data_IF_163844187565
#
_entry.id   IF_163844187565
#
_cell.length_a   1.000
_cell.length_b   1.000
_cell.length_c   1.000
_cell.angle_alpha   90.00
_cell.angle_beta   90.00
_cell.angle_gamma   90.00
#
_symmetry.space_group_name_H-M   'P 1'
#
loop_
_entity.id
_entity.type
_entity.pdbx_description
1 polymer ?
#
# COMPACT_ATOMS: atom_id res chain seq x y z
N UNK A 1 8.40 23.44 18.72
CA UNK A 1 9.79 22.69 19.06
C UNK A 1 11.06 22.74 18.24
N UNK A 2 12.10 23.06 18.24
CA UNK A 2 13.16 23.33 17.48
C UNK A 2 14.09 22.13 17.81
N UNK A 3 14.58 20.84 16.98
CA UNK A 3 15.15 19.82 17.23
C UNK A 3 16.77 20.04 16.04
N UNK A 4 17.75 19.81 17.03
CA UNK A 4 19.01 19.78 16.24
C UNK A 4 19.67 18.46 16.59
N UNK A 5 19.73 17.45 15.09
CA UNK A 5 20.80 16.59 15.42
C UNK A 5 21.93 16.86 14.29
N UNK A 6 23.51 16.61 15.51
CA UNK A 6 24.10 17.25 14.77
C UNK A 6 25.02 15.88 14.80
N UNK A 7 26.12 15.92 13.93
CA UNK A 7 27.48 15.23 13.54
C UNK A 7 26.40 13.88 13.04
N UNK A 8 25.49 14.27 12.19
CA UNK A 8 24.78 12.97 11.52
C UNK A 8 25.38 11.90 10.21
N UNK A 9 25.33 11.15 9.51
CA UNK A 9 25.29 10.41 8.31
C UNK A 9 24.15 10.29 7.97
N UNK A 10 23.41 11.01 6.54
CA UNK A 10 22.37 10.68 5.82
C UNK A 10 22.69 10.15 4.62
N UNK A 11 21.53 9.64 4.12
CA UNK A 11 21.45 9.01 2.71
C UNK A 11 20.41 10.22 2.11
N UNK A 12 20.88 10.70 1.14
CA UNK A 12 20.97 11.63 -0.03
C UNK A 12 20.83 11.41 -1.35
N UNK A 13 20.00 10.98 -2.11
CA UNK A 13 19.68 10.92 -3.26
C UNK A 13 21.02 9.94 -3.59
N UNK A 14 21.01 8.48 -2.55
CA UNK A 14 21.83 7.20 -2.77
C UNK A 14 23.75 7.76 -2.41
N UNK A 15 24.00 9.07 -1.99
CA UNK A 15 24.70 9.10 -1.36
C UNK A 15 25.15 9.27 -0.10
N UNK A 16 26.31 9.48 0.61
CA UNK A 16 26.65 9.54 2.11
C UNK A 16 26.95 11.31 2.18
N UNK A 17 25.97 12.13 3.10
CA UNK A 17 26.47 13.49 3.34
C UNK A 17 26.81 13.13 4.69
N UNK A 18 27.59 13.76 5.36
CA UNK A 18 27.92 14.42 7.19
C UNK A 18 26.98 15.67 7.16
N UNK A 19 26.74 15.86 8.16
CA UNK A 19 25.75 17.44 8.72
C UNK A 19 25.54 17.06 9.79
N UNK A 20 24.61 18.54 9.94
CA UNK A 20 23.02 18.41 10.57
C UNK A 20 22.29 18.35 10.32
N UNK A 21 21.17 18.05 10.83
CA UNK A 21 19.44 17.88 10.72
C UNK A 21 18.87 19.22 11.34
N UNK A 22 18.41 20.20 11.08
CA UNK A 22 17.48 21.07 11.41
C UNK A 22 16.15 20.92 11.47
N UNK A 23 15.37 20.35 12.47
CA UNK A 23 13.74 20.37 12.82
C UNK A 23 13.11 21.28 13.36
N UNK A 24 11.70 22.54 12.60
CA UNK A 24 10.91 22.86 13.14
C UNK A 24 9.58 22.30 13.33
N UNK A 25 8.65 22.28 14.09
CA UNK A 25 7.58 21.73 14.42
C UNK A 25 7.81 20.23 13.86
N UNK A 26 7.09 20.21 12.81
CA UNK A 26 6.92 18.96 12.00
C UNK A 26 7.90 18.62 10.68
N UNK A 27 8.54 19.79 10.44
CA UNK A 27 9.52 19.53 9.23
C UNK A 27 10.97 20.59 9.64
N UNK A 28 11.43 19.51 8.75
CA UNK A 28 12.91 19.54 8.03
C UNK A 28 13.01 20.84 7.29
N UNK A 29 13.99 21.61 8.17
CA UNK A 29 14.49 23.27 7.79
C UNK A 29 15.41 23.22 6.95
N UNK A 30 16.51 22.49 7.59
CA UNK A 30 17.79 21.97 6.73
C UNK A 30 18.50 20.58 7.41
N UNK A 31 19.38 20.39 6.22
CA UNK A 31 19.98 19.09 6.32
C UNK A 31 21.22 19.43 5.78
N UNK A 32 22.28 18.96 6.23
CA UNK A 32 23.87 19.40 5.84
C UNK A 32 24.39 20.38 7.01
N UNK A 33 24.26 21.54 6.86
CA UNK A 33 24.49 23.00 7.52
C UNK A 33 23.16 23.56 8.35
N UNK A 34 23.73 23.64 9.05
CA UNK A 34 22.85 24.39 10.82
C UNK A 34 22.54 26.08 10.06
N UNK A 35 21.41 26.22 9.31
CA UNK A 35 21.21 27.73 9.09
C UNK A 35 21.78 28.52 10.49
N UNK A 36 22.34 29.91 10.02
CA UNK A 36 22.47 31.25 10.85
C UNK A 36 20.95 31.26 11.71
N UNK A 37 20.93 31.49 13.43
CA UNK A 37 19.90 31.84 13.83
C UNK A 37 19.38 30.59 14.56
N UNK A 38 19.30 29.60 13.48
CA UNK A 38 18.63 28.54 14.11
C UNK A 38 19.63 28.31 15.58
N UNK A 39 18.22 28.53 16.59
CA UNK A 39 18.02 27.65 18.09
C UNK A 39 17.24 26.74 18.24
N UNK A 40 18.18 25.77 18.96
CA UNK A 40 17.04 24.47 19.33
C UNK A 40 16.44 24.70 20.57
N UNK A 41 15.75 24.08 20.88
CA UNK A 41 14.89 23.54 21.83
C UNK A 41 15.61 21.73 22.52
N UNK A 42 15.88 21.47 21.61
CA UNK A 42 16.53 19.80 21.82
C UNK A 42 17.77 19.90 21.32
N UNK A 43 18.83 19.40 21.56
CA UNK A 43 20.07 18.69 20.65
C UNK A 43 20.35 17.17 20.81
N UNK A 44 20.14 16.34 19.72
CA UNK A 44 20.71 15.12 19.71
C UNK A 44 22.07 14.92 19.12
N UNK A 45 22.36 14.21 19.49
CA UNK A 45 24.19 13.56 19.09
C UNK A 45 23.44 12.77 18.07
N UNK A 46 23.84 12.54 16.52
CA UNK A 46 24.09 12.30 15.50
C UNK A 46 25.12 11.01 15.59
N UNK A 47 26.19 11.20 16.12
CA UNK A 47 27.55 10.45 15.61
C UNK A 47 27.36 9.19 16.16
N UNK A 48 27.75 8.45 15.03
CA UNK A 48 28.08 7.16 14.42
C UNK A 48 26.45 6.59 13.71
N UNK A 49 25.41 7.28 13.56
CA UNK A 49 24.04 7.33 13.17
C UNK A 49 23.98 7.27 11.66
N UNK A 50 22.95 6.55 11.11
CA UNK A 50 22.51 7.22 9.66
C UNK A 50 21.37 7.84 9.85
N UNK A 51 21.18 8.78 9.38
CA UNK A 51 20.29 9.29 8.93
C UNK A 51 19.25 8.87 7.35
N UNK A 52 17.96 7.98 7.10
CA UNK A 52 17.52 7.80 5.65
C UNK A 52 16.21 8.15 6.30
N UNK A 53 15.67 8.04 4.77
CA UNK A 53 14.64 8.76 4.57
C UNK A 53 13.44 7.63 5.15
N UNK A 54 12.42 8.28 5.53
CA UNK A 54 11.62 7.36 6.59
C UNK A 54 10.76 6.39 5.67
N UNK A 55 10.56 5.53 5.86
CA UNK A 55 9.89 4.20 4.78
C UNK A 55 8.28 4.70 5.02
N UNK A 56 8.49 4.08 4.16
CA UNK A 56 6.82 3.51 3.45
C UNK A 56 6.15 2.38 2.89
N UNK A 57 5.08 1.87 3.62
CA UNK A 57 4.59 0.73 2.85
C UNK A 57 3.73 0.80 2.53
N UNK A 58 3.64 0.63 0.91
CA UNK A 58 2.87 1.48 -0.15
C UNK A 58 1.32 -0.11 0.02
N UNK A 59 1.33 -0.83 0.40
CA UNK A 59 0.33 -1.84 0.38
C UNK A 59 0.41 -3.08 1.80
N UNK A 60 -0.91 -2.63 2.48
CA UNK A 60 -1.30 -3.20 3.78
C UNK A 60 -2.50 -3.41 4.37
N UNK A 61 -2.62 -4.56 5.47
CA UNK A 61 -4.52 -4.73 5.47
C UNK A 61 -4.11 -4.85 6.95
N UNK A 62 -3.87 -3.32 7.79
CA UNK A 62 -3.87 -2.91 9.48
C UNK A 62 -4.37 -3.36 10.26
N UNK A 63 -5.51 -3.69 9.69
CA UNK A 63 -6.46 -4.54 11.06
C UNK A 63 -6.05 -6.31 11.25
N UNK A 64 -5.34 -6.89 10.13
CA UNK A 64 -5.18 -8.15 10.03
C UNK A 64 -3.95 -8.68 10.68
N UNK A 65 -3.42 -7.51 11.89
CA UNK A 65 -2.56 -7.95 12.44
C UNK A 65 -3.38 -9.17 14.14
N UNK A 66 -5.02 -8.92 13.88
CA UNK A 66 -5.53 -9.39 14.70
C UNK A 66 -5.39 -10.92 13.84
N UNK A 67 -5.09 -11.58 12.78
CA UNK A 67 -5.21 -12.68 12.05
C UNK A 67 -3.64 -13.39 11.29
N UNK A 68 -2.60 -12.16 12.45
CA UNK A 68 -1.09 -13.29 12.05
C UNK A 68 -1.45 -14.90 12.97
N UNK A 69 -0.62 -15.78 11.94
CA UNK A 69 -0.73 -17.35 11.75
C UNK A 69 -1.63 -17.94 12.20
N UNK A 70 -2.58 -17.18 11.67
CA UNK A 70 -4.29 -17.78 11.83
C UNK A 70 -4.71 -19.32 10.44
N UNK A 71 -3.68 -18.67 9.56
CA UNK A 71 -4.24 -19.79 8.13
C UNK A 71 -3.21 -19.34 7.71
N UNK A 72 -2.27 -20.68 7.66
CA UNK A 72 -0.77 -21.00 7.38
C UNK A 72 -0.93 -22.29 6.22
N UNK A 73 -0.06 -22.62 5.24
CA UNK A 73 0.13 -23.96 4.57
C UNK A 73 -1.40 -24.23 4.12
N UNK A 74 -1.95 -23.09 3.05
CA UNK A 74 -3.04 -23.30 2.60
C UNK A 74 -2.97 -22.70 1.25
N UNK A 75 -3.81 -23.50 -0.02
CA UNK A 75 -4.29 -22.50 -1.40
C UNK A 75 -4.74 -21.03 -0.97
N UNK A 76 -4.39 -20.21 -1.97
CA UNK A 76 -4.53 -18.59 -1.81
C UNK A 76 -6.22 -18.42 -1.86
N UNK A 77 -6.89 -19.55 -2.57
CA UNK A 77 -8.34 -19.77 -2.40
C UNK A 77 -8.83 -19.98 -1.09
N UNK A 78 -8.74 -21.29 -0.80
CA UNK A 78 -8.97 -21.82 1.01
C UNK A 78 -8.79 -20.99 1.98
N UNK A 79 -7.57 -19.95 1.65
CA UNK A 79 -6.40 -18.87 2.63
C UNK A 79 -7.61 -17.89 2.60
N UNK A 80 -8.18 -17.67 1.41
CA UNK A 80 -8.47 -15.96 1.17
C UNK A 80 -10.77 -16.29 1.43
N UNK A 81 -10.58 -17.09 1.08
CA UNK A 81 -12.27 -17.35 1.00
C UNK A 81 -12.97 -18.31 1.89
N UNK A 82 -12.00 -19.12 2.50
CA UNK A 82 -12.40 -20.39 3.02
C UNK A 82 -11.91 -19.79 4.40
N UNK A 83 -10.66 -18.83 4.76
CA UNK A 83 -10.28 -18.76 6.22
C UNK A 83 -10.48 -17.19 6.41
N UNK A 84 -9.91 -16.59 5.65
CA UNK A 84 -9.66 -14.79 5.83
C UNK A 84 -10.86 -14.28 5.81
N UNK A 85 -11.90 -14.17 4.65
CA UNK A 85 -13.20 -13.13 4.69
C UNK A 85 -14.42 -13.86 5.68
N UNK A 86 -14.24 -15.15 5.85
CA UNK A 86 -15.10 -15.65 6.99
C UNK A 86 -15.00 -14.81 8.09
N UNK A 87 -13.82 -14.84 8.42
CA UNK A 87 -13.37 -13.95 9.54
C UNK A 87 -13.17 -12.62 10.06
N UNK A 88 -13.26 -12.02 8.63
CA UNK A 88 -13.54 -10.34 8.19
C UNK A 88 -14.71 -10.01 8.73
N UNK A 89 -15.79 -11.06 8.26
CA UNK A 89 -17.43 -10.86 8.52
C UNK A 89 -17.57 -10.91 9.89
N UNK A 90 -16.81 -11.57 10.52
CA UNK A 90 -17.22 -11.04 11.90
C UNK A 90 -16.29 -10.10 13.05
N UNK A 91 -15.57 -9.18 12.33
CA UNK A 91 -14.63 -8.14 13.10
C UNK A 91 -16.00 -6.91 13.12
N UNK A 92 -15.98 -6.27 14.15
CA UNK A 92 -16.17 -5.28 14.42
C UNK A 92 -15.20 -4.25 14.54
N UNK A 93 -15.76 -2.43 14.20
CA UNK A 93 -15.24 -1.47 14.15
C UNK A 93 -14.22 -1.77 15.14
N UNK A 94 -14.41 -1.82 16.33
CA UNK A 94 -13.46 -1.79 17.40
C UNK A 94 -12.08 -2.80 17.17
N UNK A 95 -12.57 -4.21 16.73
CA UNK A 95 -11.63 -4.62 16.76
C UNK A 95 -10.87 -4.06 15.50
N UNK A 96 -10.76 -3.72 14.35
CA UNK A 96 -10.62 -3.10 13.72
C UNK A 96 -9.52 -2.17 13.76
N UNK A 97 -9.77 -1.13 14.91
CA UNK A 97 -9.20 -0.02 15.46
C UNK A 97 -7.96 -0.82 15.89
N UNK A 98 -8.27 -1.69 17.52
CA UNK A 98 -7.43 -2.13 17.74
C UNK A 98 -6.31 -2.94 17.12
N UNK A 99 -6.86 -3.70 16.21
CA UNK A 99 -5.42 -4.44 15.02
C UNK A 99 -4.71 -3.22 14.20
N UNK A 100 -5.32 -2.32 13.92
CA UNK A 100 -4.60 -1.03 13.29
C UNK A 100 -3.37 -0.63 14.34
N UNK A 101 -4.00 -0.48 15.31
CA UNK A 101 -3.71 0.72 16.72
C UNK A 101 -1.79 -0.56 16.51
N UNK A 102 -2.19 -1.98 16.90
CA UNK A 102 -0.93 -2.72 16.39
C UNK A 102 -0.01 -2.79 15.54
N UNK A 103 -0.47 -2.95 14.21
CA UNK A 103 0.19 -2.55 13.53
C UNK A 103 1.13 -1.44 13.04
N UNK A 104 -0.20 -0.26 13.30
CA UNK A 104 1.00 1.32 13.51
C UNK A 104 2.00 1.50 14.28
N UNK A 105 2.33 0.60 15.33
CA UNK A 105 3.01 0.52 16.62
C UNK A 105 4.36 0.07 15.77
N UNK A 106 3.92 -1.49 15.29
CA UNK A 106 4.88 -2.43 14.78
C UNK A 106 5.88 -1.45 13.44
N UNK A 107 4.92 -0.95 12.49
CA UNK A 107 5.39 -0.15 11.95
C UNK A 107 6.05 0.88 12.25
N UNK A 108 5.68 1.59 13.39
CA UNK A 108 6.72 3.01 13.51
C UNK A 108 7.65 2.24 14.46
N UNK A 109 7.71 0.90 14.96
CA UNK A 109 8.91 0.16 15.50
C UNK A 109 10.21 0.07 14.61
N UNK A 110 10.05 -0.35 13.51
CA UNK A 110 10.35 -0.40 12.46
C UNK A 110 10.62 0.66 11.43
N UNK A 111 10.62 2.23 11.57
CA UNK A 111 10.99 2.93 11.07
C UNK A 111 10.06 3.38 9.71
N UNK A 112 9.10 2.55 9.63
CA UNK A 112 7.48 3.53 8.76
C UNK A 112 6.93 4.42 9.22
N UNK A 113 6.83 5.28 8.34
CA UNK A 113 6.27 6.98 8.59
C UNK A 113 4.84 6.66 7.93
N UNK A 114 4.80 6.25 6.96
CA UNK A 114 3.24 6.51 5.92
C UNK A 114 3.09 4.71 5.51
N UNK A 115 1.71 4.40 5.70
CA UNK A 115 1.55 3.15 4.99
C UNK A 115 0.27 3.62 4.44
N UNK A 116 0.04 2.82 3.19
CA UNK A 116 -1.16 2.53 2.40
C UNK A 116 -2.05 1.08 2.95
N UNK A 117 -3.65 1.53 2.80
CA UNK A 117 -4.09 0.66 3.99
C UNK A 117 -5.49 0.23 3.20
N UNK A 118 -5.90 -0.98 3.01
CA UNK A 118 -7.10 -1.23 2.01
C UNK A 118 -7.92 -2.40 3.16
N UNK A 119 -8.98 -2.14 3.32
CA UNK A 119 -9.81 -2.36 4.29
C UNK A 119 -11.25 -2.47 4.04
N UNK A 120 -12.13 -2.83 5.02
CA UNK A 120 -13.61 -2.42 5.19
C UNK A 120 -14.10 -1.26 6.02
N UNK A 121 -12.92 -1.38 7.18
CA UNK A 121 -13.13 0.00 8.60
C UNK A 121 -12.29 0.74 8.35
N UNK A 122 -11.78 1.72 7.60
CA UNK A 122 -10.75 2.72 6.91
C UNK A 122 -10.71 3.69 7.92
N UNK A 123 -12.31 4.03 8.42
CA UNK A 123 -12.21 5.27 9.00
C UNK A 123 -11.61 4.34 10.46
N UNK A 124 -11.98 3.62 11.24
CA UNK A 124 -11.06 3.09 12.44
C UNK A 124 -9.59 2.71 12.14
N UNK A 125 -8.95 2.11 11.26
CA UNK A 125 -7.70 2.43 11.19
C UNK A 125 -7.20 3.60 10.63
N UNK A 126 -8.20 4.89 10.10
CA UNK A 126 -7.44 6.59 9.82
C UNK A 126 -7.84 6.29 11.62
N UNK A 127 -8.17 6.77 12.21
CA UNK A 127 -8.54 7.21 13.71
C UNK A 127 -7.12 6.45 14.54
N UNK A 128 -6.89 5.23 14.31
CA UNK A 128 -5.70 4.49 15.24
C UNK A 128 -4.04 5.29 14.40
N UNK A 129 -4.26 5.36 13.21
CA UNK A 129 -3.24 5.60 12.55
C UNK A 129 -2.91 7.20 12.88
N UNK A 130 -4.46 8.36 13.00
CA UNK A 130 -4.08 9.55 13.85
C UNK A 130 -3.74 9.44 15.25
N UNK A 131 -4.14 8.58 15.89
CA UNK A 131 -3.89 8.52 17.10
C UNK A 131 -2.60 8.49 17.68
N UNK A 132 -1.69 7.30 16.73
CA UNK A 132 -0.29 7.49 16.70
C UNK A 132 1.07 8.49 15.82
N UNK A 133 -0.04 9.08 15.12
CA UNK A 133 0.58 10.79 14.11
C UNK A 133 1.41 10.08 13.08
N UNK A 134 0.93 8.45 12.58
CA UNK A 134 1.18 8.37 11.30
C UNK A 134 1.14 8.67 10.38
N UNK A 135 1.51 9.24 8.81
CA UNK A 135 0.41 9.07 7.69
C UNK A 135 0.00 7.80 6.90
N UNK A 136 -1.15 8.22 6.65
CA UNK A 136 -1.28 7.01 5.91
C UNK A 136 -2.53 7.26 4.77
N UNK A 137 -2.73 6.49 3.71
CA UNK A 137 -3.30 6.86 2.41
C UNK A 137 -4.24 5.22 2.78
N UNK A 138 -5.74 5.48 2.95
CA UNK A 138 -6.90 5.05 3.19
C UNK A 138 -7.60 4.66 1.93
N UNK A 139 -7.84 3.15 1.81
CA UNK A 139 -8.86 3.10 0.70
C UNK A 139 -9.21 1.53 0.99
N UNK A 140 -11.11 2.38 0.92
CA UNK A 140 -11.83 1.30 1.28
C UNK A 140 -11.99 0.26 0.11
N UNK A 141 -12.23 -1.37 0.78
CA UNK A 141 -11.77 -2.39 -0.36
C UNK A 141 -13.61 -2.45 -1.08
N UNK A 142 -13.79 -1.65 -2.32
CA UNK A 142 -15.06 -1.87 -3.36
C UNK A 142 -15.18 -3.09 -3.87
N UNK A 143 -16.18 -3.57 -3.49
CA UNK A 143 -16.11 -5.39 -4.24
C UNK A 143 -18.00 -4.99 -4.81
N UNK A 144 -17.68 -5.59 -5.70
CA UNK A 144 -19.28 -5.97 -6.35
C UNK A 144 -19.70 -5.92 -7.43
N UNK A 145 -21.12 -6.87 -8.18
CA UNK A 145 -21.17 -7.66 -9.39
C UNK A 145 -21.51 -5.96 -10.58
N UNK A 146 -22.01 -5.18 -10.09
CA UNK A 146 -22.82 -3.73 -11.25
C UNK A 146 -22.55 -3.00 -10.20
N UNK A 147 -23.48 -1.52 -10.54
CA UNK A 147 -23.06 -0.54 -10.33
C UNK A 147 -24.94 -0.33 -9.44
N UNK A 148 -25.95 -1.68 -9.55
CA UNK A 148 -26.89 -1.57 -9.56
C UNK A 148 -27.31 -1.56 -8.07
N UNK A 149 -26.34 -2.84 -7.61
CA UNK A 149 -25.86 -3.92 -6.41
C UNK A 149 -25.85 -2.95 -4.96
N UNK A 150 -26.51 -2.90 -4.07
CA UNK A 150 -26.89 -1.78 -3.13
C UNK A 150 -25.75 -2.03 -2.24
N UNK A 151 -25.25 -3.09 -1.94
CA UNK A 151 -24.06 -2.72 -1.20
C UNK A 151 -22.78 -2.81 -1.98
N UNK A 152 -22.91 -2.95 -3.36
CA UNK A 152 -21.61 -1.86 -4.18
C UNK A 152 -21.46 -0.52 -3.80
N UNK A 153 -23.25 -0.31 -3.92
CA UNK A 153 -23.15 1.50 -4.31
C UNK A 153 -22.96 2.03 -2.53
N UNK A 154 -23.67 1.25 -1.45
CA UNK A 154 -23.25 1.41 -0.01
C UNK A 154 -21.92 1.68 0.00
N UNK A 155 -20.97 0.78 -0.25
CA UNK A 155 -19.43 1.08 0.15
C UNK A 155 -18.97 2.20 -1.01
N UNK A 156 -19.05 2.86 -1.43
CA UNK A 156 -18.55 3.42 -2.68
C UNK A 156 -19.39 4.97 -1.86
N UNK A 157 -20.69 5.12 -1.33
CA UNK A 157 -21.23 6.33 -0.70
C UNK A 157 -20.54 6.36 0.63
N UNK A 158 -19.57 4.97 1.35
CA UNK A 158 -19.54 5.22 2.59
C UNK A 158 -18.05 5.78 2.24
N UNK A 159 -17.43 5.28 1.50
CA UNK A 159 -15.37 5.94 0.93
C UNK A 159 -15.72 7.62 0.67
N UNK A 160 -16.94 7.56 0.15
CA UNK A 160 -16.78 9.17 -0.24
C UNK A 160 -17.28 9.85 0.92
N UNK A 161 -17.97 9.56 2.07
CA UNK A 161 -18.16 10.43 3.50
C UNK A 161 -17.35 9.76 4.30
N UNK A 162 -16.57 8.94 3.85
CA UNK A 162 -14.78 8.78 4.95
C UNK A 162 -13.98 9.69 4.43
N UNK A 163 -13.74 9.82 3.34
CA UNK A 163 -12.94 10.87 2.55
C UNK A 163 -13.46 12.52 2.87
N UNK A 164 -14.37 12.77 2.81
CA UNK A 164 -14.96 14.08 3.08
C UNK A 164 -14.90 14.01 4.60
N UNK A 165 -15.09 13.14 5.02
CA UNK A 165 -14.74 13.53 7.06
C UNK A 165 -13.08 13.89 7.48
N UNK A 166 -11.75 13.16 6.03
CA UNK A 166 -10.49 13.96 6.56
C UNK A 166 -10.00 14.96 5.41
N UNK A 167 -10.89 15.38 4.70
CA UNK A 167 -10.43 15.76 3.67
C UNK A 167 -8.94 17.23 3.93
N UNK A 168 -9.33 17.79 5.16
CA UNK A 168 -8.23 18.57 5.68
C UNK A 168 -7.18 18.04 6.72
N UNK A 169 -7.54 16.77 7.19
CA UNK A 169 -6.34 15.95 8.31
C UNK A 169 -5.45 15.82 7.22
N UNK A 170 -4.14 16.37 7.75
CA UNK A 170 -2.85 16.36 7.55
C UNK A 170 -2.32 14.94 7.41
N UNK A 171 -2.80 14.24 8.27
CA UNK A 171 -2.00 12.86 8.10
C UNK A 171 -2.97 11.76 7.58
N UNK A 172 -4.35 11.95 7.04
CA UNK A 172 -5.01 10.85 6.08
C UNK A 172 -5.23 11.78 5.08
N UNK A 173 -5.16 10.57 4.32
CA UNK A 173 -5.48 10.70 2.70
C UNK A 173 -6.44 9.42 2.07
N UNK A 174 -7.25 9.54 0.98
CA UNK A 174 -7.90 8.28 0.61
C UNK A 174 -7.72 8.29 -0.68
N UNK A 175 -7.87 6.88 -1.58
CA UNK A 175 -7.76 6.28 -2.46
C UNK A 175 -9.06 5.71 -2.67
N UNK A 176 -9.25 5.67 -4.13
CA UNK A 176 -10.43 4.65 -4.32
C UNK A 176 -9.96 3.36 -4.64
N UNK A 177 -10.44 2.11 -3.78
CA UNK A 177 -9.87 1.02 -3.71
C UNK A 177 -10.26 -0.05 -4.29
N UNK A 178 -10.79 -0.18 -5.68
CA UNK A 178 -11.74 -1.34 -6.16
C UNK A 178 -10.28 -2.37 -5.98
N UNK A 179 -10.81 -3.70 -5.20
CA UNK A 179 -10.16 -4.87 -4.74
C UNK A 179 -10.01 -5.40 -6.14
N UNK A 180 -10.21 -6.31 -6.20
CA UNK A 180 -9.21 -6.78 -7.72
C UNK A 180 -10.77 -7.34 -8.53
N UNK A 181 -9.92 -7.27 -9.43
CA UNK A 181 -11.29 -8.15 -10.77
C UNK A 181 -11.90 -9.29 -10.59
N UNK A 182 -11.59 -10.09 -9.79
CA UNK A 182 -12.54 -10.83 -9.22
C UNK A 182 -13.23 -11.08 -8.17
N UNK A 183 -13.45 -9.76 -7.49
CA UNK A 183 -14.39 -9.24 -6.95
C UNK A 183 -15.74 -8.07 -7.52
N UNK A 184 -14.89 -7.48 -8.04
CA UNK A 184 -15.66 -6.37 -9.03
C UNK A 184 -15.78 -7.01 -10.36
N UNK A 185 -16.79 -6.68 -10.97
CA UNK A 185 -17.86 -7.08 -12.09
C UNK A 185 -17.62 -6.12 -13.28
N UNK A 186 -17.52 -5.76 -14.46
CA UNK A 186 -17.25 -5.00 -15.20
C UNK A 186 -17.89 -3.40 -14.83
N UNK A 187 -19.18 -3.76 -14.91
CA UNK A 187 -20.36 -2.81 -15.14
C UNK A 187 -19.49 -1.55 -13.68
N UNK A 188 -19.52 -2.10 -12.58
CA UNK A 188 -18.75 -2.08 -11.19
C UNK A 188 -17.46 -1.03 -11.50
N UNK A 189 -16.61 -1.54 -12.29
CA UNK A 189 -15.47 -1.53 -12.36
C UNK A 189 -15.57 -0.01 -13.43
N UNK A 190 -16.29 -0.02 -14.58
CA UNK A 190 -16.42 0.89 -15.26
C UNK A 190 -17.06 1.89 -14.42
N UNK A 191 -18.01 1.93 -13.55
CA UNK A 191 -18.59 2.85 -12.82
C UNK A 191 -17.97 3.27 -11.94
N UNK A 192 -16.44 2.98 -11.24
CA UNK A 192 -15.67 3.23 -10.42
C UNK A 192 -14.53 4.13 -11.47
N UNK A 193 -14.29 3.87 -12.04
CA UNK A 193 -13.72 5.10 -13.49
C UNK A 193 -14.32 5.79 -13.93
N UNK A 194 -15.83 6.01 -13.97
CA UNK A 194 -16.13 6.95 -14.29
C UNK A 194 -16.05 8.42 -12.84
N UNK A 195 -16.57 7.55 -11.84
CA UNK A 195 -16.32 7.97 -10.44
C UNK A 195 -14.77 8.73 -10.06
N UNK A 196 -13.71 7.93 -10.11
CA UNK A 196 -12.30 8.57 -10.20
C UNK A 196 -12.32 9.85 -11.16
N UNK A 197 -12.73 9.47 -12.50
CA UNK A 197 -12.22 10.69 -13.58
C UNK A 197 -13.58 12.00 -12.92
N UNK A 198 -14.35 11.77 -12.32
CA UNK A 198 -15.04 12.85 -11.70
C UNK A 198 -14.15 13.66 -10.44
N UNK A 199 -14.07 12.64 -9.45
CA UNK A 199 -13.54 12.82 -8.45
C UNK A 199 -12.33 13.46 -8.03
N UNK A 200 -11.66 13.23 -9.05
CA UNK A 200 -10.24 13.12 -9.30
C UNK A 200 -8.77 12.02 -8.05
N UNK A 201 -10.12 11.25 -8.13
CA UNK A 201 -9.31 10.67 -7.34
C UNK A 201 -8.25 9.03 -7.50
N UNK A 202 -7.32 8.61 -7.23
CA UNK A 202 -6.36 7.45 -8.15
C UNK A 202 -6.91 6.12 -7.30
N UNK A 203 -6.28 5.03 -7.89
CA UNK A 203 -6.55 3.93 -8.03
C UNK A 203 -5.18 3.18 -6.98
N UNK A 204 -5.91 2.34 -5.96
CA UNK A 204 -4.98 1.34 -5.22
C UNK A 204 -5.94 -0.01 -5.73
N UNK A 205 -5.41 -1.61 -6.18
CA UNK A 205 -6.05 -2.68 -6.69
C UNK A 205 -4.82 -3.91 -6.36
N UNK A 206 -5.49 -5.14 -6.27
CA UNK A 206 -4.83 -6.43 -6.32
C UNK A 206 -4.72 -6.40 -7.63
N UNK A 207 -3.61 -6.77 -8.32
CA UNK A 207 -3.31 -7.24 -9.94
C UNK A 207 -2.25 -8.49 -10.74
N UNK A 208 -2.93 -9.22 -11.15
CA UNK A 208 -2.66 -10.82 -11.36
C UNK A 208 -1.56 -11.16 -10.18
N UNK A 209 -1.90 -11.37 -9.39
CA UNK A 209 -1.75 -11.81 -8.07
C UNK A 209 -1.36 -13.40 -8.65
N UNK A 210 -2.48 -14.11 -8.67
CA UNK A 210 -2.00 -15.21 -8.73
C UNK A 210 -2.55 -16.28 -10.59
N UNK A 211 -1.72 -16.85 -10.34
CA UNK A 211 -2.26 -17.71 -11.65
C UNK A 211 -3.48 -17.86 -12.04
N UNK A 212 -4.09 -18.32 -11.04
CA UNK A 212 -5.50 -18.48 -11.35
C UNK A 212 -6.06 -17.43 -12.12
N UNK A 213 -5.93 -16.11 -10.99
CA UNK A 213 -6.66 -15.23 -11.26
C UNK A 213 -6.65 -14.63 -13.11
N UNK A 214 -5.12 -14.98 -13.47
CA UNK A 214 -5.01 -14.78 -14.98
C UNK A 214 -5.17 -15.62 -15.84
N UNK A 215 -5.56 -17.08 -15.43
CA UNK A 215 -6.41 -18.28 -15.77
C UNK A 215 -7.99 -17.61 -16.51
N UNK A 216 -8.53 -17.44 -15.49
CA UNK A 216 -9.87 -17.28 -14.91
C UNK A 216 -10.24 -15.98 -15.93
N UNK A 217 -9.44 -14.87 -15.73
CA UNK A 217 -9.62 -13.60 -17.21
C UNK A 217 -9.79 -13.89 -18.23
N UNK A 218 -8.80 -14.70 -18.66
CA UNK A 218 -8.18 -15.43 -20.41
C UNK A 218 -9.90 -16.19 -20.16
N UNK A 219 -10.28 -17.28 -19.37
CA UNK A 219 -11.31 -18.07 -19.64
C UNK A 219 -12.31 -17.10 -19.76
N UNK A 220 -12.78 -16.54 -18.70
CA UNK A 220 -14.04 -15.31 -19.21
C UNK A 220 -13.79 -14.16 -20.17
N UNK A 221 -12.88 -13.52 -20.38
CA UNK A 221 -12.76 -12.20 -21.17
C UNK A 221 -11.91 -12.15 -22.16
N UNK A 222 -10.90 -13.32 -22.36
CA UNK A 222 -10.00 -13.50 -23.73
C UNK A 222 -8.76 -12.71 -23.46
N UNK A 223 -8.22 -11.96 -22.30
CA UNK A 223 -7.78 -11.35 -21.81
C UNK A 223 -7.01 -11.31 -21.12
N UNK A 224 -5.77 -10.73 -20.23
CA UNK A 224 -5.30 -10.86 -19.28
C UNK A 224 -5.96 -9.96 -18.19
N UNK A 225 -5.42 -9.72 -16.81
CA UNK A 225 -5.86 -8.60 -15.82
C UNK A 225 -6.04 -7.41 -16.24
N UNK A 226 -4.36 -6.91 -16.77
CA UNK A 226 -3.92 -5.41 -17.49
C UNK A 226 -4.93 -5.18 -18.51
N UNK A 227 -4.52 -6.49 -19.80
CA UNK A 227 -5.37 -6.04 -20.76
C UNK A 227 -6.67 -5.13 -20.74
N UNK A 228 -7.88 -6.32 -19.52
CA UNK A 228 -9.00 -6.43 -19.67
C UNK A 228 -9.16 -5.17 -18.92
N UNK A 229 -8.33 -4.56 -17.29
CA UNK A 229 -8.54 -3.52 -17.11
C UNK A 229 -8.24 -1.71 -17.98
N UNK A 230 -7.25 -2.08 -18.97
CA UNK A 230 -7.06 -1.29 -19.94
C UNK A 230 -8.30 -0.56 -20.57
N UNK A 231 -8.76 -2.11 -21.47
CA UNK A 231 -10.17 -1.87 -22.21
C UNK A 231 -10.87 -0.99 -21.21
N UNK A 232 -11.25 -0.93 -20.26
CA UNK A 232 -12.02 -0.33 -19.44
C UNK A 232 -11.82 1.28 -18.99
N UNK A 233 -10.87 1.89 -19.32
CA UNK A 233 -9.74 3.09 -19.47
C UNK A 233 -9.35 2.71 -17.68
N UNK A 234 -9.53 2.15 -17.64
CA UNK A 234 -8.43 1.90 -15.43
C UNK A 234 -7.49 2.70 -15.49
N UNK A 235 -6.62 2.54 -16.44
CA UNK A 235 -5.27 2.83 -16.07
C UNK A 235 -5.45 4.07 -16.72
N UNK A 236 -5.99 4.93 -17.61
CA UNK A 236 -6.51 6.39 -17.59
C UNK A 236 -6.38 7.23 -16.15
N UNK A 237 -6.94 6.54 -14.97
CA UNK A 237 -6.65 7.16 -14.00
C UNK A 237 -5.10 6.37 -13.06
N UNK A 238 -4.75 7.48 -12.70
CA UNK A 238 -3.35 7.14 -11.74
C UNK A 238 -3.54 6.09 -11.03
N UNK A 239 -2.68 4.57 -10.87
CA UNK A 239 -3.02 3.61 -10.50
C UNK A 239 -1.66 3.00 -10.00
N UNK A 240 -1.87 2.76 -8.75
CA UNK A 240 -0.80 1.85 -7.56
C UNK A 240 -1.70 0.36 -7.77
N UNK A 241 -1.06 -0.67 -8.83
CA UNK A 241 -1.09 -1.96 -8.05
C UNK A 241 -0.37 -2.89 -7.47
N UNK A 242 -1.19 -3.40 -6.88
CA UNK A 242 -0.36 -4.69 -5.74
C UNK A 242 0.33 -5.92 -6.30
N UNK A 243 0.91 -6.51 -6.03
CA UNK A 243 1.38 -7.79 -6.55
C UNK A 243 1.81 -7.69 -8.18
N UNK A 244 1.52 -7.91 -8.77
CA UNK A 244 1.71 -7.48 -10.09
C UNK A 244 2.94 -8.97 -10.37
N UNK A 245 2.37 -10.33 -9.89
CA UNK A 245 3.03 -11.25 -10.16
C UNK A 245 3.18 -11.99 -11.33
N UNK A 246 2.05 -12.67 -12.33
CA UNK A 246 2.01 -13.31 -13.19
C UNK A 246 1.27 -12.02 -14.37
N UNK A 247 2.91 -11.52 -15.24
CA UNK A 247 2.56 -10.53 -16.59
C UNK A 247 3.02 -10.96 -17.46
N UNK A 248 2.62 -10.39 -18.71
CA UNK A 248 3.18 -11.38 -20.12
C UNK A 248 3.91 -9.82 -20.41
N UNK A 249 4.78 -9.65 -21.74
CA UNK A 249 5.58 -8.99 -21.50
C UNK A 249 4.35 -7.79 -22.37
N UNK A 250 3.70 -8.27 -23.08
CA UNK A 250 2.45 -7.22 -23.34
C UNK A 250 1.91 -6.50 -22.54
N UNK A 251 1.78 -7.22 -20.69
CA UNK A 251 1.31 -6.34 -19.52
C UNK A 251 1.69 -5.27 -19.33
N UNK A 252 3.24 -5.78 -18.75
CA UNK A 252 4.21 -4.56 -18.56
C UNK A 252 4.58 -3.60 -19.38
N UNK A 253 4.53 -3.58 -20.94
CA UNK A 253 4.50 -2.44 -21.70
C UNK A 253 3.03 -1.53 -21.62
N UNK A 254 1.90 -2.17 -21.73
CA UNK A 254 0.71 -1.61 -21.02
C UNK A 254 0.96 -0.43 -20.02
N UNK A 255 1.68 -1.07 -18.88
CA UNK A 255 1.39 -0.44 -17.49
C UNK A 255 2.65 0.22 -17.56
N UNK A 256 3.73 0.47 -18.15
CA UNK A 256 5.01 1.62 -18.67
C UNK A 256 4.07 2.32 -19.36
N UNK A 257 3.52 2.50 -20.18
CA UNK A 257 2.44 3.15 -21.32
C UNK A 257 1.59 4.05 -20.74
N UNK A 258 1.24 3.51 -19.59
CA UNK A 258 0.04 3.94 -18.47
C UNK A 258 0.86 4.84 -17.47
N UNK A 259 2.03 4.48 -17.02
CA UNK A 259 2.67 5.36 -15.36
C UNK A 259 2.07 4.34 -14.33
N UNK A 260 1.89 3.15 -14.77
CA UNK A 260 1.12 2.77 -13.48
C UNK A 260 2.29 2.55 -12.22
N UNK A 261 2.27 2.32 -11.04
CA UNK A 261 3.15 2.27 -9.97
C UNK A 261 2.96 0.46 -9.63
N UNK A 262 3.91 -0.13 -9.30
CA UNK A 262 3.46 -1.44 -8.93
C UNK A 262 4.27 -1.30 -7.62
N UNK A 263 3.57 -2.44 -6.66
CA UNK A 263 4.09 -2.37 -5.57
C UNK A 263 4.36 -3.92 -5.23
N UNK A 264 5.51 -4.04 -5.02
CA UNK A 264 6.22 -5.65 -4.60
C UNK A 264 5.89 -5.76 -3.18
N UNK A 265 5.28 -6.63 -2.85
CA UNK A 265 5.03 -8.07 -1.79
C UNK A 265 5.71 -8.73 -1.87
N UNK A 266 6.91 -9.11 -1.38
CA UNK A 266 7.55 -10.09 -1.73
C UNK A 266 7.34 -11.54 -1.05
N UNK A 267 7.26 -11.41 0.37
CA UNK A 267 7.23 -12.28 1.44
C UNK A 267 6.07 -12.62 1.24
N UNK A 268 4.63 -11.79 1.22
CA UNK A 268 3.32 -12.23 0.96
C UNK A 268 2.99 -13.15 -0.37
N UNK A 269 3.95 -12.44 -1.50
CA UNK A 269 3.56 -13.34 -2.80
C UNK A 269 4.68 -15.11 -2.32
N UNK A 270 5.41 -15.36 -1.78
CA UNK A 270 6.41 -16.30 -1.15
C UNK A 270 5.46 -17.31 -0.25
N UNK A 271 4.86 -16.42 0.89
CA UNK A 271 4.36 -17.12 2.22
C UNK A 271 2.85 -18.03 1.21
N UNK A 272 2.24 -17.50 0.30
CA UNK A 272 1.11 -17.42 -0.56
C UNK A 272 0.95 -18.40 -1.55
N UNK A 273 2.71 -19.07 -1.76
CA UNK A 273 3.01 -20.02 -2.99
C UNK A 273 2.62 -18.72 -4.45
N UNK A 274 2.28 -17.72 -4.71
CA UNK A 274 2.04 -17.01 -5.58
C UNK A 274 2.82 -16.68 -6.93
N UNK A 275 4.05 -17.12 -6.43
CA UNK A 275 5.39 -16.81 -7.44
C UNK A 275 6.33 -15.30 -6.89
N UNK A 276 7.15 -14.73 -8.12
CA UNK A 276 8.21 -14.07 -7.86
C UNK A 276 7.49 -12.88 -9.06
N UNK A 277 7.37 -11.58 -8.94
CA UNK A 277 6.88 -10.76 -9.67
C UNK A 277 8.30 -10.25 -10.10
N UNK A 278 7.93 -9.81 -12.03
CA UNK A 278 9.38 -9.65 -12.75
C UNK A 278 9.51 -8.65 -12.36
N UNK A 279 10.45 -7.95 -11.41
CA UNK A 279 10.85 -6.44 -10.62
C UNK A 279 11.83 -6.01 -11.70
N UNK A 280 12.70 -7.05 -11.58
CA UNK A 280 13.66 -6.40 -12.69
C UNK A 280 13.67 -5.82 -14.20
N UNK A 281 12.58 -6.67 -14.91
CA UNK A 281 12.01 -6.42 -16.33
C UNK A 281 11.30 -5.64 -16.15
N UNK A 282 10.39 -5.30 -15.21
CA UNK A 282 9.17 -4.05 -14.88
C UNK A 282 10.05 -2.74 -14.39
N UNK A 283 11.60 -2.75 -13.68
CA UNK A 283 12.53 -1.54 -13.60
C UNK A 283 12.78 -1.31 -15.17
N UNK A 284 13.77 -1.98 -15.48
CA UNK A 284 14.03 -1.86 -17.24
C UNK A 284 13.32 -0.96 -17.62
N UNK A 285 11.62 -1.35 -18.25
CA UNK A 285 10.89 -0.48 -18.92
C UNK A 285 10.46 0.74 -18.10
N UNK A 286 11.71 1.13 -16.91
CA UNK A 286 10.92 2.30 -16.30
C UNK A 286 10.00 2.18 -15.23
N UNK A 287 9.13 1.24 -15.09
CA UNK A 287 7.72 1.38 -14.10
C UNK A 287 8.22 1.98 -12.80
N UNK A 288 7.71 2.89 -11.78
CA UNK A 288 7.79 3.17 -10.87
C UNK A 288 7.54 1.74 -9.64
N UNK A 289 8.61 1.23 -9.27
CA UNK A 289 8.25 0.18 -8.36
C UNK A 289 8.33 0.49 -6.63
N UNK A 290 7.36 0.18 -6.03
CA UNK A 290 7.25 0.76 -4.36
C UNK A 290 7.17 -0.62 -3.82
N UNK A 291 7.48 -0.40 -2.53
CA UNK A 291 7.02 -2.17 -1.48
C UNK A 291 6.01 -1.95 -0.68
N UNK A 292 5.52 -3.04 -0.33
CA UNK A 292 4.36 -2.84 0.69
C UNK A 292 4.60 -4.84 1.73
N UNK A 293 4.16 -4.81 2.21
CA UNK A 293 3.74 -5.90 3.54
C UNK A 293 3.17 -6.39 3.09
N UNK A 294 1.98 -6.13 2.49
CA UNK A 294 0.17 -6.53 2.36
C UNK A 294 0.07 -7.03 4.14
N UNK A 295 -0.69 -7.64 4.19
CA UNK A 295 -1.37 -8.24 5.13
C UNK A 295 -0.24 -8.83 6.66
N UNK A 296 -0.51 -9.09 7.73
CA UNK A 296 0.30 -10.08 8.73
C UNK A 296 -0.13 -11.73 8.48
N UNK A 297 -1.14 -11.71 8.25
CA UNK A 297 -2.08 -12.82 7.58
C UNK A 297 -1.37 -13.79 6.48
N UNK A 298 -1.23 -12.73 5.79
CA UNK A 298 0.10 -13.39 4.56
C UNK A 298 1.35 -13.25 4.58
N UNK A 299 1.66 -12.21 5.39
CA UNK A 299 3.15 -11.70 5.80
C UNK A 299 3.58 -12.37 7.22
N UNK A 300 3.19 -11.91 8.43
CA UNK A 300 3.17 -11.93 9.74
C UNK A 300 4.18 -11.25 10.41
N UNK A 301 4.66 -9.85 9.27
CA UNK A 301 5.35 -8.80 9.94
C UNK A 301 4.69 -7.53 8.76
N UNK A 302 5.36 -6.52 9.90
CA UNK A 302 5.11 -5.17 8.48
C UNK A 302 6.62 -4.60 9.10
N UNK A 303 7.59 -5.30 8.65
CA UNK A 303 8.72 -4.37 8.79
C UNK A 303 9.33 -4.44 7.30
N UNK A 304 9.38 -3.49 7.32
CA UNK A 304 10.06 -2.92 5.78
C UNK A 304 11.44 -3.64 5.35
N UNK A 305 12.26 -3.41 6.51
CA UNK A 305 13.90 -3.66 6.20
C UNK A 305 13.40 -5.40 5.89
N UNK A 306 12.57 -5.88 6.82
CA UNK A 306 12.54 -7.74 5.83
C UNK A 306 11.88 -7.49 4.50
N UNK A 307 11.03 -6.84 3.96
CA UNK A 307 10.89 -7.02 2.52
C UNK A 307 11.56 -6.35 1.66
N UNK A 308 12.66 -5.70 2.19
CA UNK A 308 13.92 -5.19 1.29
C UNK A 308 14.91 -6.13 1.41
N UNK A 309 14.89 -6.74 1.96
CA UNK A 309 15.90 -8.06 2.00
C UNK A 309 15.93 -8.82 1.40
N UNK A 310 13.77 -9.95 1.40
CA UNK A 310 13.56 -10.27 0.40
C UNK A 310 13.52 -10.17 -1.02
N UNK A 311 13.25 -8.91 -1.36
CA UNK A 311 13.39 -8.17 -2.61
C UNK A 311 14.91 -8.40 -3.51
N UNK A 312 15.69 -7.98 -2.47
CA UNK A 312 16.63 -8.13 -2.76
C UNK A 312 17.38 -9.58 -3.13
N UNK A 313 16.98 -10.11 -2.36
CA UNK A 313 17.56 -11.72 -2.44
C UNK A 313 17.16 -12.67 -3.93
N UNK A 314 15.39 -12.04 -4.39
CA UNK A 314 14.95 -12.86 -4.99
C UNK A 314 15.44 -12.80 -6.14
N UNK A 315 16.09 -11.70 -6.38
CA UNK A 315 16.83 -11.11 -8.10
C UNK A 315 17.98 -11.20 -8.20
N UNK A 316 18.49 -12.26 -7.34
CA UNK A 316 19.61 -11.83 -7.49
C UNK A 316 20.39 -13.48 -8.72
N UNK A 317 19.37 -14.10 -9.15
CA UNK A 317 19.63 -15.18 -10.08
C UNK A 317 19.85 -15.05 -11.58
#
# INVERSE_FOLDING_TARGET
>A
MNILIKNIKMLVCGDIAEGDICISGDTITAAGTQPEGFTADKIIDGSGKLAIPGLMNCHAHSYMSLFRNLADDLTFEDWLFGSIMPREDMLTPDDAYWGAMLSCAEMIKSGTVCFMDMHMFPMKCAEAAKTLGMKAVMTRGLTGPDRTEKDAIRRYNEHMQEREQFKDDPLISFKLGPHAIYTCGRDYLEFLVEKAKETKQEFHIHLSETLNEVKNCYKEHGKSPVEYLDELGFFDVKTAAAHCVHLSEHDMDILAGKNVSVIHNPKSNLKLANGIAPIPHLMEKGINICMGTDSQASNNTLNMFTEMNYAALLHKG
#
